data_IF_911265405073
#
_entry.id   IF_911265405073
#
_cell.length_a   1.000
_cell.length_b   1.000
_cell.length_c   1.000
_cell.angle_alpha   90.00
_cell.angle_beta   90.00
_cell.angle_gamma   90.00
#
_symmetry.space_group_name_H-M   'P 1'
#
loop_
_entity.id
_entity.type
_entity.pdbx_description
1 polymer ?
#
# COMPACT_ATOMS: atom_id res chain seq x y z
N UNK A 1 -1.23 -19.27 -3.45
CA UNK A 1 -1.17 -18.56 -5.14
C UNK A 1 -0.88 -17.41 -5.84
N UNK A 2 -0.94 -16.86 -6.78
CA UNK A 2 -0.68 -15.33 -7.37
C UNK A 2 -1.32 -14.76 -8.00
N UNK A 3 -3.12 -15.02 -7.65
CA UNK A 3 -4.12 -14.13 -8.03
C UNK A 3 -4.81 -13.18 -6.93
N UNK A 4 -4.93 -13.47 -5.98
CA UNK A 4 -5.86 -12.36 -4.89
C UNK A 4 -5.21 -13.10 -3.28
N UNK A 5 -5.14 -11.71 -2.51
CA UNK A 5 -4.72 -11.81 -0.90
C UNK A 5 -6.41 -11.53 -0.23
N UNK A 6 -7.22 -11.80 -0.37
CA UNK A 6 -8.50 -11.23 0.24
C UNK A 6 -8.95 -10.82 1.64
N UNK A 7 -8.19 -11.75 2.06
CA UNK A 7 -7.89 -11.37 3.78
C UNK A 7 -6.69 -10.48 3.97
N UNK A 8 -5.74 -10.50 3.45
CA UNK A 8 -5.03 -9.58 3.96
C UNK A 8 -5.97 -8.00 3.43
N UNK A 9 -6.25 -7.83 2.02
CA UNK A 9 -7.37 -6.80 1.61
C UNK A 9 -8.03 -6.19 2.78
N UNK A 10 -8.65 -7.18 3.45
CA UNK A 10 -10.16 -6.69 4.43
C UNK A 10 -9.35 -6.24 5.41
N UNK A 11 -8.33 -6.73 5.97
CA UNK A 11 -7.64 -6.33 7.43
C UNK A 11 -6.93 -4.81 6.94
N UNK A 12 -6.90 -4.42 5.74
CA UNK A 12 -6.61 -3.35 5.33
C UNK A 12 -7.07 -2.57 5.14
N UNK A 13 -8.25 -2.58 4.43
CA UNK A 13 -9.33 -1.63 4.46
C UNK A 13 -10.08 -1.81 5.65
N UNK A 14 -10.27 -2.58 6.96
CA UNK A 14 -10.67 -1.92 7.61
C UNK A 14 -9.63 -0.92 9.00
N UNK A 15 -8.47 -1.08 8.70
CA UNK A 15 -7.26 -0.27 9.25
C UNK A 15 -7.10 1.00 8.52
N UNK A 16 -7.89 0.83 7.47
CA UNK A 16 -8.20 2.59 6.89
C UNK A 16 -9.82 2.82 7.16
N UNK A 17 -10.38 2.00 7.65
CA UNK A 17 -11.70 2.82 8.40
C UNK A 17 -11.73 2.83 9.54
N UNK A 18 -11.11 2.53 10.47
CA UNK A 18 -10.43 2.84 11.74
C UNK A 18 -9.99 3.37 12.00
N UNK A 19 -9.47 4.21 10.95
CA UNK A 19 -8.70 5.38 11.38
C UNK A 19 -9.24 6.14 10.56
N UNK A 20 -10.53 6.41 9.44
CA UNK A 20 -10.46 7.84 8.81
C UNK A 20 -12.65 7.82 9.18
N UNK A 21 -12.84 6.30 9.70
CA UNK A 21 -14.48 6.12 9.41
C UNK A 21 -15.15 6.28 8.03
N UNK A 22 -14.27 6.29 7.22
CA UNK A 22 -14.70 6.04 5.52
C UNK A 22 -14.20 5.64 4.78
N UNK A 23 -14.13 4.90 3.28
CA UNK A 23 -13.46 4.07 2.85
C UNK A 23 -13.42 4.94 1.35
N UNK A 24 -14.44 6.23 1.28
CA UNK A 24 -14.45 6.90 0.15
C UNK A 24 -13.76 8.06 0.21
N UNK A 25 -13.38 9.12 -0.95
CA UNK A 25 -12.77 9.98 -1.21
C UNK A 25 -11.04 10.14 -0.33
N UNK A 26 -10.48 8.92 -0.68
CA UNK A 26 -9.57 8.44 0.21
C UNK A 26 -8.42 9.24 -1.30
N UNK A 27 -7.36 9.66 -0.68
CA UNK A 27 -6.16 9.73 -1.59
C UNK A 27 -4.90 9.03 -0.83
N UNK A 28 -4.70 7.86 -1.62
CA UNK A 28 -3.59 6.89 -1.19
C UNK A 28 -2.27 6.79 -2.38
N UNK A 29 -1.24 6.92 -1.62
CA UNK A 29 -0.26 6.44 -2.33
C UNK A 29 0.29 5.13 -2.13
N UNK A 30 0.59 4.09 -3.11
CA UNK A 30 1.10 3.10 -3.26
C UNK A 30 2.24 2.69 -3.89
N UNK A 31 3.27 1.94 -3.19
CA UNK A 31 4.62 2.16 -3.39
C UNK A 31 5.31 0.88 -3.14
N UNK A 32 6.26 0.83 -3.80
CA UNK A 32 7.20 -0.59 -4.30
C UNK A 32 6.83 -1.46 -6.03
N UNK A 33 6.59 -2.51 -5.68
CA UNK A 33 6.44 -3.55 -7.29
C UNK A 33 5.09 -3.29 -7.42
N UNK A 34 4.23 -2.91 -8.23
CA UNK A 34 3.05 -2.81 -8.37
C UNK A 34 2.51 -3.67 -9.77
N UNK A 35 3.65 -4.34 -10.59
CA UNK A 35 3.61 -4.91 -11.53
C UNK A 35 3.08 -6.61 -11.38
N UNK A 36 3.77 -7.21 -10.04
CA UNK A 36 3.96 -8.27 -9.48
C UNK A 36 3.17 -8.44 -8.14
N UNK A 37 3.23 -7.10 -7.59
CA UNK A 37 2.10 -7.33 -6.23
C UNK A 37 0.46 -7.36 -6.12
N UNK A 38 0.46 -8.61 -5.79
CA UNK A 38 -1.04 -9.65 -5.44
C UNK A 38 -1.44 -8.23 -4.24
N UNK A 39 -0.73 -8.11 -3.55
CA UNK A 39 -1.63 -7.14 -2.25
C UNK A 39 -1.70 -5.71 -3.06
N UNK A 40 -1.15 -5.11 -4.04
CA UNK A 40 -1.34 -3.90 -4.14
C UNK A 40 -2.67 -4.23 -5.04
N UNK A 41 -2.29 -4.99 -5.68
CA UNK A 41 -3.67 -5.25 -6.69
C UNK A 41 -4.85 -5.29 -5.66
N UNK A 42 -4.92 -6.59 -4.88
CA UNK A 42 -6.03 -6.53 -4.43
C UNK A 42 -6.16 -5.34 -3.73
N UNK A 43 -5.17 -4.21 -3.25
CA UNK A 43 -6.20 -3.34 -2.13
C UNK A 43 -6.72 -2.27 -3.03
N UNK A 44 -6.52 -2.07 -4.90
CA UNK A 44 -6.68 -1.24 -5.74
C UNK A 44 -8.03 -1.75 -5.78
N UNK A 45 -8.07 -2.83 -5.52
CA UNK A 45 -9.89 -3.72 -6.32
C UNK A 45 -10.61 -2.95 -4.74
N UNK A 46 -9.96 -3.26 -4.10
CA UNK A 46 -10.58 -3.02 -2.68
C UNK A 46 -11.07 -1.17 -2.35
N UNK A 47 -10.34 -0.61 -2.88
CA UNK A 47 -10.77 0.85 -2.68
C UNK A 47 -11.39 1.68 -4.43
N UNK A 48 -11.63 0.51 -5.14
CA UNK A 48 -12.11 0.90 -6.07
C UNK A 48 -13.69 0.48 -6.57
N UNK A 49 -13.97 -0.56 -5.10
CA UNK A 49 -15.51 -0.42 -4.38
C UNK A 49 -15.87 0.67 -4.19
N UNK A 50 -15.07 1.91 -3.34
CA UNK A 50 -15.62 3.12 -3.27
C UNK A 50 -15.71 4.15 -3.72
N UNK A 51 -16.00 5.80 -3.85
CA UNK A 51 -16.65 6.38 -4.61
C UNK A 51 -14.96 7.40 -4.14
N UNK A 52 -14.43 7.99 -5.46
CA UNK A 52 -13.65 9.73 -5.59
C UNK A 52 -12.16 9.14 -4.70
N UNK A 53 -11.95 7.46 -4.94
CA UNK A 53 -10.35 7.22 -4.98
C UNK A 53 -9.93 7.78 -5.55
N UNK A 54 -8.43 8.75 -4.94
CA UNK A 54 -7.27 8.41 -6.04
C UNK A 54 -6.02 7.56 -5.61
N UNK A 55 -5.26 6.71 -6.42
CA UNK A 55 -4.44 6.01 -6.16
C UNK A 55 -3.03 6.73 -6.71
N UNK A 56 -1.83 7.28 -6.04
CA UNK A 56 -1.12 7.78 -6.20
C UNK A 56 -0.05 6.41 -6.25
N UNK A 57 0.83 6.22 -7.87
CA UNK A 57 1.48 5.33 -7.73
C UNK A 57 3.09 5.70 -7.91
N UNK A 58 3.62 4.75 -6.97
CA UNK A 58 5.58 5.20 -6.70
C UNK A 58 6.40 4.02 -6.77
N UNK A 59 6.76 3.54 -8.05
CA UNK A 59 7.15 2.32 -8.39
C UNK A 59 8.31 2.87 -9.47
N UNK A 60 9.46 1.59 -9.38
CA UNK A 60 10.64 1.95 -10.52
C UNK A 60 9.81 1.75 -11.49
N UNK A 61 10.51 2.31 -12.84
CA UNK A 61 9.70 2.45 -14.17
C UNK A 61 9.27 0.50 -14.90
N UNK A 62 10.39 -0.15 -14.57
CA UNK A 62 10.44 -1.65 -14.98
C UNK A 62 9.57 -2.17 -14.28
N UNK A 63 8.91 -1.82 -13.00
CA UNK A 63 7.72 -2.60 -12.20
C UNK A 63 6.66 -1.66 -11.58
N UNK A 64 5.79 -0.80 -13.23
CA UNK A 64 5.15 0.23 -13.08
C UNK A 64 3.23 -0.82 -13.07
N UNK A 65 2.29 -0.11 -13.51
CA UNK A 65 1.37 -1.48 -14.05
C UNK A 65 1.53 -0.74 -15.25
N UNK A 66 1.00 -2.15 -16.14
CA UNK A 66 0.64 -2.62 -17.54
C UNK A 66 -0.47 -1.77 -17.77
N UNK A 67 -0.44 -0.67 -19.21
CA UNK A 67 -1.81 -0.08 -19.30
C UNK A 67 -2.81 -0.65 -19.06
N UNK A 68 -3.09 -1.78 -19.43
CA UNK A 68 -4.45 -2.86 -19.43
C UNK A 68 -4.61 -2.87 -18.13
N UNK A 69 -4.15 -2.79 -16.85
CA UNK A 69 -4.36 -2.77 -15.49
C UNK A 69 -4.77 -1.53 -15.24
N UNK A 70 -4.13 -0.28 -15.44
CA UNK A 70 -4.51 0.83 -15.41
C UNK A 70 -5.84 1.33 -15.92
N UNK A 71 -6.05 0.76 -16.98
CA UNK A 71 -7.58 0.85 -17.58
C UNK A 71 -8.44 0.39 -16.94
N UNK A 72 -8.32 -1.17 -16.56
CA UNK A 72 -9.23 -1.97 -15.65
C UNK A 72 -9.49 -1.13 -14.51
N UNK A 73 -8.86 -0.48 -14.08
CA UNK A 73 -8.91 0.18 -12.44
C UNK A 73 -9.93 1.16 -12.93
N UNK A 74 -9.09 2.18 -13.76
CA UNK A 74 -10.08 3.55 -14.10
C UNK A 74 -11.72 2.95 -13.68
N UNK A 75 -11.82 2.17 -15.28
CA UNK A 75 -13.76 1.39 -15.53
C UNK A 75 -14.27 1.58 -14.11
N UNK A 76 -13.61 1.42 -13.04
CA UNK A 76 -14.26 0.75 -11.53
C UNK A 76 -14.12 1.63 -10.85
N UNK A 77 -14.02 3.00 -11.50
CA UNK A 77 -14.37 4.34 -10.06
C UNK A 77 -12.82 4.30 -9.35
N UNK A 78 -11.87 4.43 -9.55
CA UNK A 78 -10.71 4.40 -8.63
C UNK A 78 -9.97 5.10 -9.77
N UNK A 79 -9.29 6.34 -9.30
CA UNK A 79 -8.56 7.35 -10.46
C UNK A 79 -7.30 6.52 -10.24
N UNK A 80 -6.22 6.30 -10.78
CA UNK A 80 -4.81 6.30 -10.95
C UNK A 80 -4.09 7.16 -11.50
N UNK A 81 -2.99 7.64 -10.57
CA UNK A 81 -2.25 8.72 -10.81
C UNK A 81 -0.34 8.14 -11.01
N UNK A 82 0.12 7.67 -11.56
CA UNK A 82 1.66 7.18 -11.65
C UNK A 82 2.42 8.75 -11.45
N UNK A 83 3.52 8.35 -10.57
CA UNK A 83 4.02 9.50 -9.69
C UNK A 83 5.79 8.97 -10.14
N UNK A 84 6.52 9.60 -10.19
CA UNK A 84 8.03 9.29 -10.55
C UNK A 84 9.02 9.63 -9.80
N UNK A 85 8.75 10.41 -8.44
CA UNK A 85 9.58 10.52 -7.36
C UNK A 85 8.83 10.72 -5.87
N UNK A 86 9.41 10.26 -4.95
CA UNK A 86 8.91 10.67 -3.85
C UNK A 86 9.18 12.24 -3.71
N UNK A 87 9.41 13.24 -4.95
CA UNK A 87 9.15 14.59 -4.46
C UNK A 87 7.76 14.97 -5.70
N UNK A 88 6.99 13.68 -6.01
CA UNK A 88 5.78 13.73 -6.36
C UNK A 88 4.82 13.49 -5.46
N UNK A 89 4.68 13.18 -4.40
CA UNK A 89 4.09 12.36 -3.26
C UNK A 89 3.44 14.00 -2.70
N UNK A 90 1.93 13.82 -2.94
CA UNK A 90 0.74 14.69 -2.44
C UNK A 90 1.24 15.19 -0.83
N UNK A 91 1.03 16.04 -0.64
CA UNK A 91 0.90 15.94 1.16
C UNK A 91 -0.81 15.96 1.61
N UNK A 92 -1.21 15.87 0.73
CA UNK A 92 -3.01 15.51 0.91
C UNK A 92 -2.93 13.83 0.89
N UNK A 93 -2.54 13.22 1.02
CA UNK A 93 -2.61 11.23 0.86
C UNK A 93 -3.04 11.43 2.08
N UNK A 94 -4.15 10.52 2.25
CA UNK A 94 -4.43 9.52 4.02
C UNK A 94 -3.74 8.43 4.33
N UNK A 95 -3.50 8.02 3.24
CA UNK A 95 -2.70 6.65 3.44
C UNK A 95 -1.24 5.99 2.66
N UNK A 96 0.02 6.17 3.28
CA UNK A 96 0.90 5.83 2.66
C UNK A 96 1.27 4.42 2.87
N UNK A 97 1.06 3.02 1.74
CA UNK A 97 1.16 1.87 1.78
C UNK A 97 1.85 1.63 0.56
N UNK A 98 3.28 0.77 1.96
CA UNK A 98 4.54 1.00 1.11
C UNK A 98 4.49 -0.36 1.02
N UNK A 99 5.34 -1.18 0.24
CA UNK A 99 5.91 -2.80 0.09
C UNK A 99 7.19 -3.00 -0.46
N UNK A 100 7.41 -4.20 -0.24
CA UNK A 100 9.13 -4.46 -0.41
C UNK A 100 9.18 -4.62 -2.49
N UNK A 101 10.28 -4.10 -2.43
CA UNK A 101 10.39 -4.21 -4.40
C UNK A 101 11.40 -6.13 -4.03
N UNK A 102 11.23 -6.88 -4.52
CA UNK A 102 11.27 -7.71 -4.83
C UNK A 102 12.37 -8.42 -5.49
N UNK A 103 13.48 -8.37 -4.92
CA UNK A 103 15.01 -8.76 -4.90
C UNK A 103 15.21 -10.13 -6.14
N UNK A 104 14.15 -10.75 -6.01
CA UNK A 104 14.30 -12.12 -7.09
C UNK A 104 13.87 -12.27 -8.07
N UNK A 105 12.99 -11.20 -8.41
CA UNK A 105 12.51 -10.31 -9.72
C UNK A 105 13.56 -9.65 -10.76
N UNK A 106 14.82 -9.43 -10.29
CA UNK A 106 15.73 -8.44 -10.71
C UNK A 106 16.76 -9.67 -11.72
N UNK A 107 17.11 -9.50 -12.88
CA UNK A 107 18.07 -10.14 -13.65
C UNK A 107 19.40 -10.53 -12.84
N UNK A 108 19.90 -9.15 -12.11
CA UNK A 108 20.87 -9.38 -11.20
C UNK A 108 20.80 -8.15 -10.10
N UNK A 109 21.82 -9.01 -9.03
CA UNK A 109 21.70 -8.06 -7.67
C UNK A 109 22.28 -6.25 -8.56
N UNK A 110 22.88 -5.95 -8.95
CA UNK A 110 23.17 -4.75 -9.43
C UNK A 110 21.85 -3.92 -9.86
N UNK A 111 21.34 -4.83 -10.58
CA UNK A 111 19.81 -4.02 -10.93
C UNK A 111 19.08 -3.79 -9.91
N UNK A 112 19.27 -4.75 -8.95
CA UNK A 112 18.02 -4.18 -7.59
C UNK A 112 18.61 -3.33 -6.85
N UNK A 113 19.98 -3.02 -6.43
CA UNK A 113 21.05 -2.30 -5.67
C UNK A 113 20.48 -0.54 -6.37
N UNK A 114 20.97 -0.69 -8.07
CA UNK A 114 20.54 0.84 -8.77
C UNK A 114 18.84 0.88 -8.38
N UNK A 115 17.92 0.20 -8.40
CA UNK A 115 16.24 0.58 -8.44
C UNK A 115 15.96 1.40 -6.99
N UNK A 116 16.89 0.21 -6.10
CA UNK A 116 16.73 0.49 -4.63
C UNK A 116 17.30 1.98 -4.03
N UNK A 117 19.01 2.53 -4.98
CA UNK A 117 19.13 3.89 -4.36
C UNK A 117 18.09 4.84 -5.43
N UNK A 118 17.85 4.65 -6.27
CA UNK A 118 16.27 5.51 -6.52
C UNK A 118 15.54 6.61 -6.10
N UNK A 119 15.35 6.11 -4.30
CA UNK A 119 14.60 6.31 -2.98
C UNK A 119 13.10 5.76 -3.11
N UNK A 120 13.39 4.49 -3.24
CA UNK A 120 11.95 4.07 -2.66
C UNK A 120 12.23 3.55 -0.93
N UNK A 121 12.73 4.04 -0.23
CA UNK A 121 13.06 4.01 0.87
C UNK A 121 12.18 5.27 2.23
N UNK A 122 11.02 4.91 2.71
CA UNK A 122 10.70 5.82 3.27
C UNK A 122 11.36 5.66 4.98
N UNK A 123 12.13 7.21 5.13
CA UNK A 123 13.00 7.82 6.12
C UNK A 123 12.31 8.40 7.13
N UNK A 124 12.73 8.89 8.37
CA UNK A 124 12.05 9.85 9.20
C UNK A 124 11.68 11.53 8.29
N UNK A 125 12.95 12.01 7.41
CA UNK A 125 13.12 12.87 6.70
C UNK A 125 11.86 12.72 5.36
N UNK A 126 11.48 11.94 5.00
CA UNK A 126 10.58 11.48 3.87
C UNK A 126 9.56 11.85 4.43
N UNK A 127 9.04 10.69 5.47
CA UNK A 127 7.67 11.37 6.26
C UNK A 127 7.46 12.49 6.25
N UNK A 128 8.70 13.21 7.81
CA UNK A 128 8.75 14.85 7.66
C UNK A 128 8.05 15.58 6.49
N UNK A 129 8.89 15.42 5.75
CA UNK A 129 8.74 16.48 4.36
C UNK A 129 7.76 16.88 3.92
N UNK A 130 7.08 14.76 3.50
CA UNK A 130 5.83 14.90 2.40
C UNK A 130 4.58 14.55 2.62
N UNK A 131 4.71 13.72 4.17
CA UNK A 131 3.38 13.29 4.53
C UNK A 131 2.68 14.48 5.64
N UNK A 132 1.45 14.30 5.33
CA UNK A 132 0.67 14.84 6.52
C UNK A 132 0.83 14.37 8.03
N UNK A 133 0.33 15.12 8.64
CA UNK A 133 0.43 14.85 10.42
C UNK A 133 -0.81 13.59 10.43
N UNK A 134 -2.07 13.53 9.88
CA UNK A 134 -2.78 12.64 10.24
C UNK A 134 -3.03 11.17 9.39
N UNK A 135 -1.75 10.95 8.61
CA UNK A 135 -1.66 10.08 7.64
C UNK A 135 -1.33 8.57 8.61
N UNK A 136 -1.78 7.68 7.96
CA UNK A 136 -1.18 5.99 8.35
C UNK A 136 0.02 5.36 6.92
N UNK A 137 0.91 5.20 7.78
CA UNK A 137 1.81 4.72 6.55
C UNK A 137 1.36 2.70 7.45
N UNK A 138 1.27 2.10 6.42
CA UNK A 138 0.76 0.49 6.25
C UNK A 138 1.73 0.05 5.34
N UNK A 139 2.12 -1.07 5.80
CA UNK A 139 3.45 -2.53 4.95
C UNK A 139 2.54 -3.65 5.29
N UNK A 140 1.89 -4.37 4.13
CA UNK A 140 1.58 -5.67 4.27
C UNK A 140 2.77 -6.72 5.37
N UNK A 141 3.84 -6.65 5.21
CA UNK A 141 4.61 -7.41 5.60
C UNK A 141 5.54 -8.31 5.09
N UNK A 142 6.78 -9.05 5.40
CA UNK A 142 7.65 -8.59 5.77
C UNK A 142 8.26 -7.22 5.23
N UNK A 143 8.42 -6.02 6.22
CA UNK A 143 9.55 -5.34 4.97
C UNK A 143 10.55 -5.53 4.71
N UNK A 144 11.51 -5.37 4.09
CA UNK A 144 13.08 -5.78 3.51
C UNK A 144 13.38 -4.21 2.94
N UNK A 145 14.29 -3.64 3.55
CA UNK A 145 14.94 -2.55 3.70
C UNK A 145 14.42 -1.68 2.75
N UNK A 146 12.81 -1.25 3.03
CA UNK A 146 12.31 -0.07 2.31
C UNK A 146 11.31 0.64 3.50
N UNK A 147 11.45 0.26 4.31
CA UNK A 147 10.96 1.17 5.79
C UNK A 147 12.51 1.87 6.92
N UNK A 148 12.99 2.58 6.80
CA UNK A 148 13.82 2.84 7.81
C UNK A 148 13.43 2.87 9.57
N UNK A 149 14.03 1.61 9.97
CA UNK A 149 13.53 1.14 11.32
C UNK A 149 13.43 2.34 12.30
N UNK A 150 14.16 3.45 11.75
CA UNK A 150 13.87 4.72 13.03
C UNK A 150 12.46 5.54 12.46
N UNK A 151 11.18 4.85 11.76
CA UNK A 151 10.46 5.71 11.47
C UNK A 151 9.60 4.88 12.18
N UNK A 152 9.83 3.61 12.63
CA UNK A 152 9.05 2.67 14.03
C UNK A 152 8.42 3.79 15.08
N UNK A 153 8.90 4.34 15.40
CA UNK A 153 8.64 5.46 16.32
C UNK A 153 7.34 6.14 16.48
N UNK A 154 7.50 6.28 15.09
CA UNK A 154 6.46 7.80 14.37
C UNK A 154 5.21 6.87 14.82
N UNK A 155 3.68 7.67 15.28
CA UNK A 155 3.19 7.27 15.62
C UNK A 155 1.94 7.18 13.94
N UNK A 156 2.41 7.44 12.69
CA UNK A 156 1.68 7.44 11.42
C UNK A 156 2.23 5.88 11.53
N UNK A 157 3.02 5.08 11.72
CA UNK A 157 3.77 4.17 11.14
C UNK A 157 2.84 2.94 12.13
N UNK A 158 1.48 2.37 11.32
CA UNK A 158 0.66 1.59 11.94
C UNK A 158 0.89 -0.05 11.95
N UNK A 159 1.85 -0.30 10.84
CA UNK A 159 2.00 -1.38 10.40
C UNK A 159 2.64 -2.54 11.35
N UNK A 160 3.63 -2.51 12.62
CA UNK A 160 3.63 -2.91 13.43
C UNK A 160 2.31 -2.78 15.08
N UNK A 161 1.49 -2.22 14.69
CA UNK A 161 0.05 -1.88 15.82
C UNK A 161 -1.03 -2.23 15.32
N UNK A 162 -1.79 -1.40 14.71
CA UNK A 162 -2.91 -1.79 14.29
C UNK A 162 -3.16 -2.51 13.66
N UNK A 163 -2.76 -2.65 12.02
CA UNK A 163 -2.44 -3.13 11.29
C UNK A 163 -2.30 -4.84 11.34
N UNK A 164 -1.04 -4.94 11.75
CA UNK A 164 -1.00 -6.94 12.33
C UNK A 164 -2.38 -7.09 13.33
N UNK A 165 -2.73 -6.52 14.49
CA UNK A 165 -3.97 -6.26 14.98
C UNK A 165 -4.66 -6.59 14.58
N UNK A 166 -5.65 -5.63 13.94
CA UNK A 166 -6.43 -5.86 12.83
C UNK A 166 -6.89 -6.86 11.81
N UNK A 167 -5.70 -7.64 11.21
CA UNK A 167 -5.50 -8.93 11.09
C UNK A 167 -5.91 -10.16 11.65
N UNK A 168 -5.48 -9.97 12.96
CA UNK A 168 -6.11 -11.06 13.84
C UNK A 168 -8.03 -10.93 14.11
N UNK A 169 -8.47 -9.67 14.05
CA UNK A 169 -10.07 -9.87 14.33
C UNK A 169 -10.67 -10.00 13.03
N UNK A 170 -10.28 -9.70 12.15
CA UNK A 170 -10.58 -9.39 10.61
C UNK A 170 -10.98 -11.35 10.29
N UNK A 171 -9.93 -11.99 10.52
CA UNK A 171 -9.79 -13.45 10.58
C UNK A 171 -10.60 -14.26 11.23
N UNK A 172 -10.46 -13.20 12.59
CA UNK A 172 -11.74 -14.20 13.59
C UNK A 172 -12.88 -14.09 13.40
N UNK A 173 -13.27 -12.90 12.54
CA UNK A 173 -14.67 -12.31 12.44
C UNK A 173 -15.17 -13.26 11.01
N UNK A 174 -14.15 -13.33 10.23
CA UNK A 174 -14.33 -13.88 8.72
C UNK A 174 -14.88 -15.99 9.19
N UNK A 175 -14.20 -16.01 10.01
CA UNK A 175 -14.02 -17.48 10.44
C UNK A 175 -15.66 -17.58 11.19
N UNK A 176 -15.90 -17.04 12.42
CA UNK A 176 -17.01 -16.86 12.84
C UNK A 176 -18.23 -16.64 11.83
N UNK A 177 -18.36 -16.18 10.99
CA UNK A 177 -19.29 -15.58 9.85
C UNK A 177 -19.18 -17.28 9.47
N UNK A 178 -18.37 -17.70 8.45
CA UNK A 178 -18.19 -18.86 7.57
C UNK A 178 -18.82 -20.07 7.93
N UNK A 179 -18.53 -20.30 9.98
CA UNK A 179 -19.04 -21.51 10.78
C UNK A 179 -20.54 -20.65 11.36
N UNK A 180 -21.25 -19.81 10.66
CA UNK A 180 -22.65 -19.56 11.24
C UNK A 180 -22.50 -18.93 12.47
N UNK A 181 -21.51 -18.44 13.38
CA UNK A 181 -21.19 -18.19 14.64
C UNK A 181 -21.45 -16.21 14.75
N UNK A 182 -21.86 -15.70 14.18
CA UNK A 182 -21.82 -14.24 13.86
C UNK A 182 -23.13 -14.20 14.21
#
# INVERSE_FOLDING_TARGET
>A
GNNEHPTQTLLDLYTIYERFGRLNNLNCLLAGDPLNSRVIHSLIRGLSLFENNTVYMLSPEQLRLRRADLYYWSERGVRIVEINSEKDIPGSCDLWYWTRIQKERFASLHEYETVMRQGFVVTPELLHNRAGSDIILMDPLPRVSTIDPAVDADERAVYFRSQIRNGLYIRMALLALMLGRA
#
